data_IF_966392871386
#
_entry.id   IF_966392871386
#
_cell.length_a   1.000
_cell.length_b   1.000
_cell.length_c   1.000
_cell.angle_alpha   90.00
_cell.angle_beta   90.00
_cell.angle_gamma   90.00
#
_symmetry.space_group_name_H-M   'P 1'
#
loop_
_entity.id
_entity.type
_entity.pdbx_description
1 polymer ?
#
# COMPACT_ATOMS: atom_id res chain seq x y z
N UNK A 1 -26.28 11.91 -10.16
CA UNK A 1 -26.00 10.89 -8.92
C UNK A 1 -24.75 10.20 -8.98
N UNK A 2 -25.00 9.36 -9.62
CA UNK A 2 -23.99 8.51 -10.11
C UNK A 2 -22.51 8.45 -10.28
N UNK A 3 -22.52 9.79 -11.54
CA UNK A 3 -21.30 10.16 -12.01
C UNK A 3 -20.88 10.92 -10.97
N UNK A 4 -21.09 11.97 -10.03
CA UNK A 4 -20.60 12.82 -8.94
C UNK A 4 -20.33 11.89 -7.80
N UNK A 5 -20.72 10.58 -7.32
CA UNK A 5 -19.95 9.60 -6.22
C UNK A 5 -18.62 9.25 -6.81
N UNK A 6 -18.81 8.66 -8.24
CA UNK A 6 -17.29 8.07 -9.20
C UNK A 6 -16.52 9.08 -9.08
N UNK A 7 -17.05 10.58 -9.84
CA UNK A 7 -15.90 11.41 -9.73
C UNK A 7 -15.11 11.86 -8.06
N UNK A 8 -15.77 11.69 -6.98
CA UNK A 8 -15.50 11.90 -5.89
C UNK A 8 -14.35 10.94 -5.37
N UNK A 9 -15.02 9.71 -5.43
CA UNK A 9 -14.42 8.34 -5.08
C UNK A 9 -12.80 8.91 -5.82
N UNK A 10 -12.53 8.72 -7.08
CA UNK A 10 -11.23 9.11 -7.97
C UNK A 10 -10.54 9.88 -7.52
N UNK A 11 -11.34 10.99 -7.34
CA UNK A 11 -10.88 12.12 -6.57
C UNK A 11 -10.07 12.35 -5.67
N UNK A 12 -10.72 10.93 -4.11
CA UNK A 12 -9.97 10.79 -3.16
C UNK A 12 -8.99 10.08 -3.46
N UNK A 13 -9.02 9.32 -4.14
CA UNK A 13 -7.68 7.75 -4.48
C UNK A 13 -6.50 9.05 -4.97
N UNK A 14 -6.62 9.62 -6.21
CA UNK A 14 -6.10 10.39 -6.85
C UNK A 14 -5.30 11.96 -5.86
N UNK A 15 -5.77 12.20 -4.56
CA UNK A 15 -5.27 13.20 -3.76
C UNK A 15 -4.74 12.57 -2.47
N UNK A 16 -5.01 10.98 -2.32
CA UNK A 16 -4.25 10.12 -1.63
C UNK A 16 -2.82 9.47 -1.85
N UNK A 17 -2.88 9.43 -3.87
CA UNK A 17 -1.41 9.12 -4.53
C UNK A 17 -0.52 9.64 -3.96
N UNK A 18 0.54 9.12 -3.58
CA UNK A 18 1.63 9.64 -3.32
C UNK A 18 3.00 9.50 -4.12
N UNK A 19 3.88 10.36 -4.77
CA UNK A 19 5.11 10.22 -5.40
C UNK A 19 6.04 9.16 -5.20
N UNK A 20 5.96 8.86 -4.36
CA UNK A 20 6.63 7.04 -3.66
C UNK A 20 6.12 5.70 -4.71
N UNK A 21 4.69 6.13 -5.01
CA UNK A 21 4.16 5.28 -5.94
C UNK A 21 3.30 3.92 -5.20
N UNK A 22 2.99 4.84 -3.84
CA UNK A 22 1.47 4.15 -3.02
C UNK A 22 0.86 5.31 -2.56
N UNK A 23 -0.05 4.83 -1.88
CA UNK A 23 -1.31 5.19 -1.66
C UNK A 23 -1.58 5.65 -0.21
N UNK A 24 -1.82 6.63 0.47
CA UNK A 24 -2.16 6.06 2.05
C UNK A 24 -3.50 6.04 2.02
N UNK A 25 -4.44 4.99 3.01
CA UNK A 25 -5.17 4.87 3.42
C UNK A 25 -6.15 6.29 3.90
N UNK A 26 -5.58 7.11 4.67
CA UNK A 26 -6.20 8.70 5.26
C UNK A 26 -5.07 9.28 5.28
N UNK A 27 -5.46 10.08 4.97
CA UNK A 27 -4.27 11.76 5.11
C UNK A 27 -4.02 12.21 6.59
N UNK A 28 -4.86 11.88 6.83
CA UNK A 28 -4.80 12.65 8.94
C UNK A 28 -4.11 10.90 9.61
N UNK A 29 -4.56 9.89 9.56
CA UNK A 29 -4.49 9.10 10.31
C UNK A 29 -3.26 8.01 9.77
N UNK A 30 -3.00 8.08 8.57
CA UNK A 30 -2.30 6.64 7.61
C UNK A 30 -1.56 7.42 6.84
N UNK A 31 -0.12 7.67 7.16
CA UNK A 31 0.79 8.20 6.54
C UNK A 31 2.10 7.74 6.08
N UNK A 32 1.15 5.98 5.45
CA UNK A 32 2.15 4.65 4.88
C UNK A 32 1.55 3.64 4.21
N UNK A 33 1.95 3.03 3.36
CA UNK A 33 1.47 2.05 2.59
C UNK A 33 1.01 0.79 3.46
N UNK A 34 -0.50 0.14 3.19
CA UNK A 34 -0.98 -0.41 3.99
C UNK A 34 -1.11 -1.87 3.46
N UNK A 35 -0.96 -3.32 3.41
CA UNK A 35 -1.01 -4.25 2.92
C UNK A 35 -2.53 -4.15 1.89
N UNK A 36 -3.32 -4.91 2.77
CA UNK A 36 -4.62 -5.19 2.16
C UNK A 36 -5.28 -3.59 1.84
N UNK A 37 -5.15 -2.42 2.00
CA UNK A 37 -5.86 -1.53 1.93
C UNK A 37 -5.12 -0.78 0.63
N UNK A 38 -3.95 -1.05 0.09
CA UNK A 38 -3.21 -1.29 -1.44
C UNK A 38 -4.14 -2.04 -2.63
N UNK A 39 -4.12 -3.45 -1.52
CA UNK A 39 -5.48 -4.30 -2.33
C UNK A 39 -6.07 -3.80 -3.23
N UNK A 40 -7.06 -3.19 -2.07
CA UNK A 40 -8.21 -2.76 -2.45
C UNK A 40 -8.31 -1.65 -3.11
N UNK A 41 -8.04 -0.35 -3.18
CA UNK A 41 -7.08 0.74 -3.56
C UNK A 41 -6.31 0.76 -4.92
N UNK A 42 -5.82 -0.61 -5.17
CA UNK A 42 -5.22 -1.14 -6.71
C UNK A 42 -6.89 -1.57 -7.61
N UNK A 43 -8.19 -2.26 -6.70
CA UNK A 43 -8.82 -2.00 -7.62
C UNK A 43 -10.03 -0.90 -7.83
N UNK A 44 -9.83 0.39 -6.87
CA UNK A 44 -10.25 1.28 -7.33
C UNK A 44 -9.21 1.63 -8.70
N UNK A 45 -8.26 1.99 -8.36
CA UNK A 45 -7.57 2.40 -10.03
C UNK A 45 -7.45 1.93 -10.60
N UNK A 46 -7.85 0.59 -11.08
CA UNK A 46 -7.70 -0.69 -12.34
C UNK A 46 -9.08 -0.09 -12.96
N UNK A 47 -10.01 0.65 -12.37
CA UNK A 47 -11.30 0.86 -13.05
C UNK A 47 -11.18 2.55 -13.91
N UNK A 48 -10.19 3.58 -13.65
CA UNK A 48 -10.05 4.15 -14.46
C UNK A 48 -8.53 4.46 -14.52
N UNK A 49 -7.42 3.83 -13.87
CA UNK A 49 -5.99 3.95 -14.24
C UNK A 49 -5.08 2.94 -13.19
N UNK A 50 -5.34 1.60 -14.56
CA UNK A 50 -4.50 0.86 -14.52
C UNK A 50 -3.16 0.73 -14.16
N UNK A 51 -2.33 2.17 -14.59
CA UNK A 51 -1.49 1.91 -14.53
C UNK A 51 -0.67 2.03 -12.94
N UNK A 52 -1.38 3.01 -12.20
CA UNK A 52 -1.67 3.51 -10.52
C UNK A 52 -2.09 2.07 -9.94
N UNK A 53 -2.72 1.42 -10.92
CA UNK A 53 -3.29 -0.09 -10.34
C UNK A 53 -2.04 -0.89 -9.75
N UNK A 54 -1.43 -0.96 -11.13
CA UNK A 54 0.00 -1.88 -11.16
C UNK A 54 0.87 -1.26 -10.24
N UNK A 55 1.01 -0.03 -10.00
CA UNK A 55 2.26 0.67 -9.25
C UNK A 55 1.68 0.26 -8.08
N UNK A 56 0.77 0.80 -7.32
CA UNK A 56 0.29 0.33 -6.04
C UNK A 56 0.91 -0.81 -5.59
N UNK A 57 0.58 -2.38 -6.37
CA UNK A 57 0.94 -3.25 -5.70
C UNK A 57 2.44 -3.54 -6.05
N UNK A 58 3.20 -2.99 -7.46
CA UNK A 58 4.34 -3.20 -7.52
C UNK A 58 5.48 -2.26 -6.26
N UNK A 59 4.88 -1.60 -5.27
CA UNK A 59 5.34 -0.92 -4.34
C UNK A 59 5.23 -1.50 -2.99
N UNK A 60 3.93 -2.24 -2.73
CA UNK A 60 3.89 -3.37 -1.73
C UNK A 60 4.55 -4.08 -2.20
N UNK A 61 4.75 -4.79 -2.97
CA UNK A 61 5.90 -6.39 -3.45
C UNK A 61 6.95 -5.71 -3.50
N UNK A 62 8.15 -4.75 -3.61
CA UNK A 62 9.04 -4.15 -3.26
C UNK A 62 9.30 -4.23 -1.80
N UNK A 63 8.62 -4.28 -0.50
CA UNK A 63 9.15 -4.27 0.32
C UNK A 63 8.94 -5.85 0.85
N UNK A 64 8.46 -6.89 0.18
CA UNK A 64 8.52 -8.61 0.50
C UNK A 64 9.71 -8.86 0.85
N UNK A 65 10.00 -9.04 2.34
CA UNK A 65 11.60 -9.30 2.64
C UNK A 65 11.54 -11.01 1.77
N UNK A 66 12.68 -11.92 2.07
CA UNK A 66 13.26 -12.69 0.87
C UNK A 66 13.09 -13.69 1.41
N UNK A 67 12.16 -14.20 2.55
CA UNK A 67 11.11 -15.44 2.75
C UNK A 67 9.97 -15.19 2.13
N UNK A 68 9.66 -14.29 1.58
CA UNK A 68 8.17 -14.36 1.04
C UNK A 68 6.94 -13.85 1.94
N UNK A 69 7.71 -13.11 2.92
CA UNK A 69 6.58 -12.66 3.74
C UNK A 69 6.20 -11.24 3.14
N UNK A 70 5.33 -10.56 3.18
CA UNK A 70 5.02 -8.83 3.00
C UNK A 70 4.56 -8.58 3.90
N UNK A 71 4.81 -7.72 4.45
CA UNK A 71 4.76 -6.79 5.95
C UNK A 71 3.31 -6.51 6.02
N UNK A 72 2.69 -5.75 6.77
CA UNK A 72 0.94 -5.23 6.78
C UNK A 72 1.56 -4.03 6.49
N UNK A 73 2.61 -3.02 6.99
CA UNK A 73 3.28 -1.26 6.80
C UNK A 73 4.33 -1.77 6.19
N UNK A 74 4.73 -0.47 5.32
CA UNK A 74 5.56 -0.13 4.36
C UNK A 74 5.69 1.17 4.43
N UNK A 75 7.00 1.73 5.54
CA UNK A 75 7.41 2.99 5.85
C UNK A 75 8.17 3.74 4.55
N UNK A 76 7.62 4.29 3.93
CA UNK A 76 8.27 4.90 2.49
C UNK A 76 8.78 6.25 3.27
N UNK A 77 8.46 6.99 3.93
CA UNK A 77 9.00 8.27 4.42
C UNK A 77 8.92 8.30 5.99
N UNK A 78 10.11 9.07 6.43
CA UNK A 78 10.08 9.74 8.03
C UNK A 78 8.78 9.95 8.43
N UNK A 79 7.82 9.21 9.49
CA UNK A 79 6.78 10.45 9.97
C UNK A 79 6.77 10.36 11.47
N UNK A 80 6.42 11.35 12.21
CA UNK A 80 5.75 11.07 13.84
C UNK A 80 4.52 11.27 14.23
N UNK A 81 3.71 11.33 13.16
CA UNK A 81 2.19 11.52 13.15
C UNK A 81 1.53 10.24 13.17
N UNK A 82 2.10 8.77 13.30
CA UNK A 82 1.77 7.70 13.49
C UNK A 82 2.57 6.60 14.30
N UNK A 83 2.17 6.21 15.55
CA UNK A 83 2.70 5.11 16.36
C UNK A 83 1.90 3.75 16.13
N UNK A 84 2.56 2.41 16.18
CA UNK A 84 4.64 2.17 16.20
C UNK A 84 4.75 2.80 15.18
N UNK A 85 5.74 3.60 14.56
CA UNK A 85 6.66 3.41 14.06
C UNK A 85 8.03 2.71 13.52
N UNK A 86 8.48 2.94 12.72
CA UNK A 86 9.93 1.89 12.25
C UNK A 86 10.62 1.97 13.49
N UNK A 87 10.83 2.74 14.08
CA UNK A 87 11.99 2.87 14.97
C UNK A 87 11.38 1.66 16.15
N UNK A 88 10.04 1.49 16.26
CA UNK A 88 9.56 0.87 17.36
C UNK A 88 9.70 -0.57 16.21
N UNK A 89 9.12 -1.23 15.24
CA UNK A 89 9.25 -2.32 14.71
C UNK A 89 10.76 -2.85 14.42
N UNK A 90 11.65 -1.60 14.07
CA UNK A 90 12.80 -2.76 14.01
C UNK A 90 13.37 -3.74 13.32
N UNK A 91 12.26 -3.88 12.07
CA UNK A 91 12.82 -4.67 11.04
C UNK A 91 14.07 -5.10 10.13
N UNK A 92 14.82 -3.67 10.13
CA UNK A 92 16.02 -4.17 9.45
C UNK A 92 17.12 -5.00 10.70
N UNK A 93 17.00 -5.30 11.81
CA UNK A 93 17.24 -6.09 12.37
C UNK A 93 17.15 -7.75 12.19
N UNK A 94 15.94 -7.84 11.52
CA UNK A 94 15.89 -9.28 10.80
C UNK A 94 16.34 -9.48 9.70
N UNK A 95 16.93 -10.79 9.73
CA UNK A 95 17.99 -10.89 8.22
C UNK A 95 17.19 -11.07 7.29
N UNK A 96 15.95 -11.84 6.87
CA UNK A 96 15.37 -11.25 6.00
C UNK A 96 14.56 -10.44 5.34
N UNK A 97 14.44 -9.33 6.30
CA UNK A 97 13.83 -8.16 5.66
C UNK A 97 14.73 -6.96 4.81
N UNK A 98 14.13 -6.29 3.91
CA UNK A 98 14.44 -5.31 3.00
C UNK A 98 15.38 -4.40 3.44
N UNK A 99 16.86 -4.18 3.18
CA UNK A 99 17.84 -3.36 3.72
C UNK A 99 17.51 -2.23 3.39
N UNK A 100 16.85 -2.09 1.93
CA UNK A 100 15.88 -0.48 1.81
C UNK A 100 14.84 0.15 1.98
N UNK A 101 14.18 -0.65 2.79
CA UNK A 101 12.64 -0.26 3.02
C UNK A 101 12.60 -0.59 4.60
N UNK A 102 12.20 0.54 5.00
CA UNK A 102 11.07 -0.40 6.21
C UNK A 102 10.25 -0.79 6.44
N UNK A 103 10.23 -1.93 7.31
CA UNK A 103 8.32 -2.12 7.60
C UNK A 103 8.16 -2.93 9.20
N UNK A 104 6.95 -3.09 8.82
CA UNK A 104 6.61 -3.80 10.23
C UNK A 104 6.66 -5.14 10.04
N UNK A 105 6.96 -6.02 11.60
CA UNK A 105 7.28 -7.53 11.17
C UNK A 105 6.17 -8.19 11.28
N UNK A 106 5.42 -7.35 10.82
CA UNK A 106 4.14 -8.42 10.78
C UNK A 106 2.82 -8.30 9.40
N UNK A 107 2.41 -9.34 9.54
CA UNK A 107 1.72 -9.56 8.41
C UNK A 107 -0.22 -8.81 8.56
N UNK A 108 -0.79 -8.95 7.39
CA UNK A 108 -2.76 -8.39 7.64
C UNK A 108 -2.83 -9.72 6.38
N UNK A 109 -4.29 -9.87 6.58
CA UNK A 109 -4.61 -10.90 5.24
C UNK A 109 -4.43 -10.83 4.15
N UNK A 110 -4.18 -12.01 3.71
CA UNK A 110 -3.66 -12.28 2.19
C UNK A 110 -4.60 -12.08 0.83
N UNK A 111 -5.18 -10.87 0.86
CA UNK A 111 -6.46 -10.72 -0.33
C UNK A 111 -5.31 -10.21 -1.63
N UNK A 112 -4.20 -10.35 -1.72
CA UNK A 112 -3.25 -10.21 -3.00
C UNK A 112 -3.52 -11.41 -4.18
N UNK A 113 -4.09 -12.15 -3.80
CA UNK A 113 -3.61 -13.26 -4.99
C UNK A 113 -5.36 -12.60 -5.71
N UNK A 114 -6.43 -12.52 -4.83
CA UNK A 114 -8.03 -12.34 -4.98
C UNK A 114 -7.54 -10.48 -5.97
N UNK A 115 -7.10 -9.80 -5.43
CA UNK A 115 -6.71 -8.66 -6.35
C UNK A 115 -6.24 -9.02 -7.43
N UNK A 116 -5.12 -9.72 -7.99
CA UNK A 116 -4.50 -9.98 -8.76
C UNK A 116 -5.26 -10.26 -10.05
N UNK A 117 -6.39 -11.36 -9.66
CA UNK A 117 -6.67 -11.87 -10.13
C UNK A 117 -8.11 -11.17 -10.80
N UNK A 118 -8.54 -9.95 -10.33
CA UNK A 118 -9.28 -8.97 -10.70
C UNK A 118 -8.89 -7.73 -11.70
N UNK A 119 -7.41 -7.74 -11.32
CA UNK A 119 -7.04 -6.94 -12.24
C UNK A 119 -6.85 -7.27 -13.57
N UNK A 120 -6.03 -8.30 -13.15
CA UNK A 120 -6.37 -9.46 -14.66
C UNK A 120 -7.76 -8.90 -15.66
N UNK A 121 -9.00 -9.09 -14.78
CA UNK A 121 -10.37 -9.37 -15.80
C UNK A 121 -10.69 -7.97 -16.62
N UNK A 122 -10.17 -6.31 -15.65
CA UNK A 122 -10.68 -5.63 -15.94
C UNK A 122 -9.88 -5.20 -17.23
#
# INVERSE_FOLDING_TARGET
MKNTFVKKAQDILNENFQEGGYTIPSKKLYPFQWKWDSGFIALGYAHFDMSKAKKEIETLLNAQWSNGFIPHIVFHITSNTYFPGPKFHLSSLHPDAPKKLSSTGMTQPPVLGFVLERLYDI
#
